data_IF_534411219316
#
_entry.id   IF_534411219316
#
_cell.length_a   1.000
_cell.length_b   1.000
_cell.length_c   1.000
_cell.angle_alpha   90.00
_cell.angle_beta   90.00
_cell.angle_gamma   90.00
#
_symmetry.space_group_name_H-M   'P 1'
#
loop_
_entity.id
_entity.type
_entity.pdbx_description
1 polymer ?
#
# COMPACT_ATOMS: atom_id res chain seq x y z
N UNK A 1 -9.14 17.13 -0.55
CA UNK A 1 -7.62 16.07 -0.88
C UNK A 1 -6.67 17.13 -0.04
N UNK A 2 -5.75 16.53 0.62
CA UNK A 2 -4.72 17.38 1.36
C UNK A 2 -3.33 16.98 0.03
N UNK A 3 -2.33 18.09 0.72
CA UNK A 3 -1.02 17.62 -0.16
C UNK A 3 -0.74 16.73 0.54
N UNK A 4 -0.72 16.22 1.27
CA UNK A 4 -0.47 15.06 1.77
C UNK A 4 -1.07 13.79 1.14
N UNK A 5 -2.38 13.43 1.30
CA UNK A 5 -2.85 12.75 0.63
C UNK A 5 -2.94 11.56 -0.74
N UNK A 6 -2.64 13.46 -1.47
CA UNK A 6 -2.29 13.66 -2.81
C UNK A 6 -0.67 12.62 -3.25
N UNK A 7 0.14 13.25 -2.17
CA UNK A 7 1.30 12.24 -2.49
C UNK A 7 1.44 10.94 -2.11
N UNK A 8 -0.07 10.76 -1.20
CA UNK A 8 0.63 9.03 -0.75
C UNK A 8 -0.04 8.22 -1.64
N UNK A 9 -1.44 8.66 -2.83
CA UNK A 9 -2.07 8.30 -3.40
C UNK A 9 -0.83 8.14 -4.83
N UNK A 10 0.13 9.17 -5.39
CA UNK A 10 1.00 9.27 -6.38
C UNK A 10 2.00 8.22 -5.85
N UNK A 11 2.47 8.01 -4.64
CA UNK A 11 3.09 6.90 -4.49
C UNK A 11 2.67 5.11 -4.72
N UNK A 12 1.12 5.19 -4.26
CA UNK A 12 0.94 4.07 -4.06
C UNK A 12 0.53 3.80 -5.66
N UNK A 13 0.34 4.46 -6.07
CA UNK A 13 0.33 4.17 -8.41
C UNK A 13 1.63 3.67 -8.57
N UNK A 14 2.59 4.21 -7.85
CA UNK A 14 3.72 3.39 -8.45
C UNK A 14 3.98 1.98 -8.46
N UNK A 15 3.32 1.38 -7.20
CA UNK A 15 3.73 -0.13 -6.71
C UNK A 15 3.08 -1.23 -8.06
N UNK A 16 3.96 -2.24 -8.85
CA UNK A 16 3.50 -2.39 -9.89
C UNK A 16 2.04 -3.86 -9.78
N UNK A 17 1.73 -3.99 -10.77
CA UNK A 17 0.46 -5.10 -10.07
C UNK A 17 1.71 -6.32 -9.83
N UNK A 18 1.33 -7.14 -8.89
CA UNK A 18 2.16 -8.35 -8.38
C UNK A 18 3.07 -8.07 -7.25
N UNK A 19 2.77 -6.83 -6.92
CA UNK A 19 3.65 -6.67 -5.95
C UNK A 19 3.17 -5.84 -4.40
N UNK A 20 3.22 -6.13 -3.18
CA UNK A 20 2.86 -4.70 -2.25
C UNK A 20 3.99 -4.10 -1.52
N UNK A 21 3.40 -3.09 -0.88
CA UNK A 21 4.28 -2.71 0.21
C UNK A 21 3.68 -2.50 1.60
N UNK A 22 4.41 -1.59 2.16
CA UNK A 22 3.95 -1.68 3.52
C UNK A 22 4.14 -0.20 4.23
N UNK A 23 2.66 0.27 4.87
CA UNK A 23 2.29 1.59 5.57
C UNK A 23 3.95 2.22 5.22
N UNK A 24 4.51 1.48 6.12
CA UNK A 24 6.10 2.44 6.73
C UNK A 24 6.92 2.66 5.35
N UNK A 25 6.79 1.59 4.46
CA UNK A 25 7.13 1.81 3.50
C UNK A 25 7.27 3.29 2.68
N UNK A 26 6.33 3.28 2.11
CA UNK A 26 5.20 4.63 2.18
C UNK A 26 5.63 6.08 2.33
N UNK A 27 5.77 5.90 3.70
CA UNK A 27 6.00 7.01 4.70
C UNK A 27 7.69 7.05 4.29
N UNK A 28 8.49 6.30 4.62
CA UNK A 28 9.90 6.40 4.39
C UNK A 28 10.48 7.21 3.17
N UNK A 29 9.64 6.81 2.08
CA UNK A 29 9.64 7.25 0.39
C UNK A 29 9.24 8.53 1.00
N UNK A 30 8.38 8.88 1.59
CA UNK A 30 7.49 10.42 1.43
C UNK A 30 8.58 11.56 2.28
N UNK A 31 9.40 10.84 3.18
CA UNK A 31 10.28 11.82 3.69
C UNK A 31 9.65 11.62 5.50
N UNK A 32 8.80 10.73 5.60
CA UNK A 32 8.26 10.65 6.90
C UNK A 32 8.68 9.41 7.61
N UNK A 33 9.73 8.89 8.36
CA UNK A 33 9.84 7.40 8.76
C UNK A 33 8.86 7.13 9.71
N UNK A 34 7.92 8.08 10.24
CA UNK A 34 7.63 8.10 11.42
C UNK A 34 5.63 7.76 10.98
N UNK A 35 5.50 7.92 10.13
CA UNK A 35 4.31 8.41 9.10
C UNK A 35 3.75 6.98 9.11
N UNK A 36 3.80 6.01 9.12
CA UNK A 36 2.91 4.84 8.61
C UNK A 36 1.24 5.05 9.27
N UNK A 37 0.97 5.28 10.39
CA UNK A 37 -0.21 5.60 10.50
C UNK A 37 -1.56 6.84 9.77
N UNK A 38 -0.37 8.39 9.33
CA UNK A 38 -0.92 8.88 8.32
C UNK A 38 -1.50 8.27 7.07
N UNK A 39 -0.50 7.46 6.97
CA UNK A 39 -0.47 6.94 5.43
C UNK A 39 -1.90 6.20 5.36
N UNK A 40 -1.83 5.23 6.66
CA UNK A 40 -3.43 4.38 6.48
C UNK A 40 -3.97 4.71 6.53
N UNK A 41 -4.39 6.10 7.28
CA UNK A 41 -5.52 6.97 7.86
C UNK A 41 -5.83 7.75 6.17
N UNK A 42 -4.74 8.16 5.41
CA UNK A 42 -4.79 8.76 4.22
C UNK A 42 -5.35 7.62 2.98
N UNK A 43 -5.08 6.42 2.71
CA UNK A 43 -5.91 5.65 1.84
C UNK A 43 -6.68 5.17 2.55
N UNK A 44 -7.59 5.60 3.55
CA UNK A 44 -9.23 5.29 3.98
C UNK A 44 -10.14 6.30 3.37
N UNK A 45 -9.35 7.55 2.69
CA UNK A 45 -9.89 8.35 1.64
C UNK A 45 -9.63 8.20 0.68
N UNK A 46 -9.15 7.02 0.04
CA UNK A 46 -9.04 6.72 -1.57
C UNK A 46 -10.56 6.94 -2.45
N UNK A 47 -10.65 7.54 -3.28
CA UNK A 47 -12.00 7.62 -3.77
C UNK A 47 -12.12 6.86 -4.97
N UNK A 48 -11.09 5.96 -5.09
CA UNK A 48 -11.68 4.80 -6.23
C UNK A 48 -10.27 3.95 -6.08
N UNK A 49 -11.37 2.56 -6.10
CA UNK A 49 -10.32 1.00 -6.05
C UNK A 49 -9.71 0.98 -7.49
N UNK A 50 -8.77 0.22 -7.39
CA UNK A 50 -7.53 -0.23 -8.29
C UNK A 50 -7.05 0.80 -9.14
N UNK A 51 -8.02 1.74 -9.80
CA UNK A 51 -7.09 3.26 -9.72
C UNK A 51 -6.06 3.44 -9.16
N UNK A 52 -6.40 3.44 -7.94
CA UNK A 52 -5.12 4.01 -7.12
C UNK A 52 -5.15 2.51 -6.24
N UNK A 53 -4.47 1.87 -6.20
CA UNK A 53 -4.40 0.26 -5.37
C UNK A 53 -3.87 0.16 -4.07
N UNK A 54 -4.57 0.70 -3.73
CA UNK A 54 -4.49 1.09 -2.25
C UNK A 54 -4.16 -0.89 -1.64
N UNK A 55 -5.04 -1.92 -2.13
CA UNK A 55 -4.73 -3.12 -1.81
C UNK A 55 -3.61 -3.79 -2.12
N UNK A 56 -3.01 -2.93 -2.45
CA UNK A 56 -1.56 -3.51 -2.41
C UNK A 56 -0.31 -2.57 -1.22
N UNK A 57 -1.06 -2.58 -0.35
CA UNK A 57 -0.31 -2.05 0.91
C UNK A 57 -1.05 -3.04 2.19
N UNK A 58 0.07 -3.28 2.73
CA UNK A 58 -0.06 -4.19 3.90
C UNK A 58 0.87 -3.65 5.10
N UNK A 59 0.63 -4.19 6.22
CA UNK A 59 1.44 -3.85 7.38
C UNK A 59 2.88 -4.53 7.37
N UNK A 60 4.09 -4.08 8.43
CA UNK A 60 4.87 -4.34 8.03
C UNK A 60 5.37 -6.41 8.19
N UNK A 61 4.81 -6.64 8.60
CA UNK A 61 4.12 -8.51 8.56
C UNK A 61 3.79 -8.63 7.78
N UNK A 62 3.26 -7.95 6.66
CA UNK A 62 2.19 -8.52 5.16
C UNK A 62 0.78 -8.85 5.93
N UNK A 63 0.32 -8.51 7.13
CA UNK A 63 -1.05 -8.50 7.34
C UNK A 63 -1.95 -7.53 6.76
N UNK A 64 -3.19 -7.76 6.04
CA UNK A 64 -3.88 -7.48 5.31
C UNK A 64 -4.58 -6.33 6.37
N UNK A 65 -5.52 -4.73 5.68
CA UNK A 65 -6.02 -4.10 6.66
C UNK A 65 -7.24 -4.64 7.18
N UNK A 66 -7.54 -4.81 8.67
CA UNK A 66 -9.06 -5.45 8.67
C UNK A 66 -10.05 -4.04 8.38
N UNK A 67 -9.33 -3.09 8.43
CA UNK A 67 -10.66 -2.14 8.15
C UNK A 67 -10.53 -1.40 6.58
N UNK A 68 -10.17 -2.58 5.82
CA UNK A 68 -9.72 -2.41 4.08
C UNK A 68 -10.81 -1.17 3.45
N UNK A 69 -10.47 0.16 2.75
CA UNK A 69 -11.31 1.13 3.38
C UNK A 69 -12.71 0.67 1.72
N UNK A 70 -12.86 -0.59 0.87
CA UNK A 70 -13.51 -0.85 0.32
C UNK A 70 -13.82 -2.20 0.64
N UNK A 71 -14.47 -2.62 1.59
CA UNK A 71 -14.85 -3.73 2.13
C UNK A 71 -13.99 -4.71 3.31
N UNK A 72 -13.44 -4.35 3.54
CA UNK A 72 -12.41 -5.08 4.87
C UNK A 72 -11.79 -6.12 4.23
N UNK A 73 -11.07 -6.98 4.47
CA UNK A 73 -9.88 -7.49 4.60
C UNK A 73 -9.93 -8.81 3.43
N UNK A 74 -11.36 -9.51 3.20
CA UNK A 74 -11.43 -10.02 2.42
C UNK A 74 -12.01 -9.78 1.02
N UNK A 75 -12.09 -8.37 1.06
CA UNK A 75 -12.34 -7.79 -0.66
C UNK A 75 -11.04 -7.40 -1.05
N UNK A 76 -9.77 -7.20 0.22
CA UNK A 76 -8.41 -6.55 -0.53
C UNK A 76 -7.52 -7.95 -0.77
N UNK A 77 -8.07 -9.13 0.02
CA UNK A 77 -7.80 -10.59 -0.74
C UNK A 77 -7.99 -10.57 -1.82
N UNK A 78 -9.49 -10.74 -2.35
CA UNK A 78 -9.95 -10.62 -3.70
C UNK A 78 -9.06 -10.00 -4.77
N UNK A 79 -8.98 -8.66 -4.27
CA UNK A 79 -7.82 -8.09 -5.05
C UNK A 79 -6.73 -8.26 -5.46
N UNK A 80 -5.91 -9.05 -4.04
CA UNK A 80 -4.86 -9.18 -4.43
C UNK A 80 -4.58 -10.46 -5.10
N UNK A 81 -5.38 -11.69 -4.94
CA UNK A 81 -5.79 -12.82 -5.96
C UNK A 81 -5.40 -12.55 -7.02
N UNK A 82 -6.53 -11.70 -7.50
CA UNK A 82 -6.86 -11.34 -8.74
C UNK A 82 -5.13 -10.46 -9.51
N UNK A 83 -4.10 -9.71 -8.45
CA UNK A 83 -3.01 -9.37 -9.29
C UNK A 83 -2.05 -10.72 -9.41
N UNK A 84 -2.80 -12.12 -8.57
CA UNK A 84 -1.47 -13.06 -8.62
C UNK A 84 -0.78 -12.93 -7.26
N UNK A 85 -1.11 -12.74 -6.01
CA UNK A 85 -0.52 -12.92 -5.02
C UNK A 85 -1.07 -13.44 -4.23
N UNK A 86 -0.52 -14.57 -3.71
CA UNK A 86 -1.09 -15.62 -2.86
C UNK A 86 -1.37 -15.36 -1.53
N UNK A 87 -2.65 -15.04 -0.69
CA UNK A 87 -2.44 -14.66 0.94
C UNK A 87 -2.92 -16.12 1.57
N UNK A 88 -2.01 -16.50 2.83
CA UNK A 88 -2.34 -16.80 3.49
C UNK A 88 -2.58 -16.69 5.01
N UNK A 89 -3.66 -17.21 5.64
CA UNK A 89 -3.76 -16.63 6.38
C UNK A 89 -4.48 -14.80 6.95
N UNK A 90 -4.18 -14.30 5.90
CA UNK A 90 -4.83 -13.14 5.96
C UNK A 90 -3.39 -12.16 5.93
N UNK A 91 -2.17 -13.01 5.27
CA UNK A 91 -0.85 -12.48 5.35
C UNK A 91 0.13 -12.84 3.71
N UNK A 92 0.31 -11.77 3.30
CA UNK A 92 1.28 -12.03 2.07
C UNK A 92 2.70 -12.22 2.32
N UNK A 93 3.57 -13.00 1.73
CA UNK A 93 4.99 -13.17 1.65
C UNK A 93 5.51 -12.57 1.09
N UNK A 94 5.93 -10.90 2.13
CA UNK A 94 6.81 -9.81 1.80
C UNK A 94 8.22 -9.96 1.13
N UNK A 95 8.50 -11.23 1.46
CA UNK A 95 9.94 -11.53 0.94
C UNK A 95 9.94 -11.72 -1.04
N UNK A 96 9.04 -12.51 -1.20
CA UNK A 96 8.58 -12.98 -3.00
C UNK A 96 8.03 -11.52 -3.87
N UNK A 97 7.44 -10.98 -2.74
CA UNK A 97 6.09 -9.88 -3.09
C UNK A 97 6.05 -8.19 -2.89
N UNK A 98 7.47 -7.93 -1.76
CA UNK A 98 7.46 -6.50 -1.62
C UNK A 98 7.99 -6.18 -2.57
N UNK A 99 7.88 -4.57 -2.77
CA UNK A 99 8.36 -4.02 -3.68
C UNK A 99 8.27 -2.29 -2.35
N UNK A 100 9.58 -1.50 -2.22
CA UNK A 100 10.30 -0.80 -1.50
C UNK A 100 10.93 0.24 -1.60
N UNK A 101 10.38 0.69 -3.21
CA UNK A 101 10.65 2.03 -3.63
C UNK A 101 12.25 2.28 -3.92
N UNK A 102 12.68 1.00 -3.96
CA UNK A 102 14.63 1.03 -3.89
C UNK A 102 15.41 1.50 -5.22
N UNK A 103 14.49 1.36 -6.71
CA UNK A 103 15.28 1.81 -7.76
C UNK A 103 14.67 3.76 -7.82
N UNK A 104 13.59 3.94 -6.98
CA UNK A 104 13.14 4.93 -7.43
C UNK A 104 13.74 6.48 -6.30
N UNK A 105 14.17 7.40 -6.85
CA UNK A 105 14.23 8.49 -6.11
C UNK A 105 13.45 10.26 -6.01
N UNK A 106 13.33 10.18 -4.31
CA UNK A 106 12.61 11.46 -3.89
C UNK A 106 13.66 12.47 -4.82
N UNK A 107 13.21 12.82 -5.41
CA UNK A 107 13.66 13.91 -5.90
C UNK A 107 14.27 14.72 -5.25
N UNK A 108 14.83 15.54 -5.13
CA UNK A 108 15.73 15.91 -4.27
C UNK A 108 17.09 16.22 -4.47
N UNK A 109 17.27 16.16 -5.27
CA UNK A 109 18.69 16.53 -5.65
C UNK A 109 18.83 16.68 -6.00
#
# INVERSE_FOLDING_TARGET
MTNFEKRVFEAVKLIPKGKVTTYGAIACFLGLPKGARAVGNALHKNPTPIIIPCHRVVNAKGMLAKAFVFGGEGVQESFLLADGIPVNNGIVNLTEHGWYFENLKQTKD
#
